data_IF_767892590160
#
_entry.id   IF_767892590160
#
_cell.length_a   1.000
_cell.length_b   1.000
_cell.length_c   1.000
_cell.angle_alpha   90.00
_cell.angle_beta   90.00
_cell.angle_gamma   90.00
#
_symmetry.space_group_name_H-M   'P 1'
#
loop_
_entity.id
_entity.type
_entity.pdbx_description
1 polymer ?
#
# COMPACT_ATOMS: atom_id res chain seq x y z
N UNK A 1 -28.76 -15.92 -13.05
CA UNK A 1 -28.24 -14.58 -13.58
C UNK A 1 -26.98 -14.69 -14.33
N UNK A 2 -26.56 -13.49 -14.88
CA UNK A 2 -25.50 -13.70 -16.10
C UNK A 2 -24.38 -13.83 -15.06
N UNK A 3 -23.42 -14.61 -15.38
CA UNK A 3 -22.19 -14.73 -14.85
C UNK A 3 -21.20 -13.90 -15.37
N UNK A 4 -20.35 -13.48 -14.41
CA UNK A 4 -19.57 -12.65 -14.61
C UNK A 4 -18.61 -13.44 -16.04
N UNK A 5 -18.04 -12.51 -16.70
CA UNK A 5 -16.69 -13.18 -18.42
C UNK A 5 -15.33 -13.16 -17.72
N UNK A 6 -15.23 -14.32 -17.83
CA UNK A 6 -13.24 -14.72 -17.58
C UNK A 6 -12.61 -14.14 -18.37
N UNK A 7 -11.45 -13.45 -18.05
CA UNK A 7 -10.96 -12.81 -19.22
C UNK A 7 -9.24 -13.47 -19.15
N UNK A 8 -8.70 -13.44 -18.23
CA UNK A 8 -7.87 -14.70 -17.78
C UNK A 8 -8.09 -15.59 -17.06
N UNK A 9 -7.26 -16.46 -16.91
CA UNK A 9 -6.68 -17.35 -15.59
C UNK A 9 -5.23 -17.96 -15.71
N UNK A 10 -4.42 -17.33 -14.85
CA UNK A 10 -2.60 -17.37 -14.70
C UNK A 10 -2.45 -18.71 -13.60
N UNK A 11 -1.53 -19.57 -13.97
CA UNK A 11 -1.04 -20.01 -12.63
C UNK A 11 0.51 -19.30 -12.44
N UNK A 12 0.53 -18.97 -11.22
CA UNK A 12 0.90 -18.48 -10.26
C UNK A 12 2.05 -19.11 -9.42
N UNK A 13 3.15 -20.10 -10.25
CA UNK A 13 4.14 -21.25 -9.01
C UNK A 13 2.50 -21.89 -8.32
N UNK A 14 2.41 -22.23 -7.39
CA UNK A 14 1.37 -22.66 -6.74
C UNK A 14 -0.24 -21.78 -6.98
N UNK A 15 -0.76 -20.76 -7.12
CA UNK A 15 -1.29 -20.00 -6.40
C UNK A 15 -2.39 -19.64 -8.14
N UNK A 16 -3.12 -19.16 -8.10
CA UNK A 16 -4.79 -19.23 -9.46
C UNK A 16 -4.71 -17.70 -9.32
N UNK A 17 -4.75 -16.78 -10.50
CA UNK A 17 -5.01 -15.28 -10.63
C UNK A 17 -6.12 -15.62 -12.07
N UNK A 18 -6.87 -14.63 -11.56
CA UNK A 18 -8.36 -14.56 -12.26
C UNK A 18 -8.33 -13.44 -12.55
N UNK A 19 -8.81 -12.85 -13.81
CA UNK A 19 -9.47 -11.49 -14.12
C UNK A 19 -11.05 -12.16 -14.63
N UNK A 20 -11.45 -11.09 -14.00
CA UNK A 20 -12.98 -11.55 -14.51
C UNK A 20 -13.85 -10.03 -14.77
N UNK A 21 -14.50 -9.85 -16.27
CA UNK A 21 -15.20 -8.75 -16.30
C UNK A 21 -16.80 -8.95 -16.00
N UNK A 22 -17.22 -7.79 -15.17
CA UNK A 22 -18.78 -7.41 -14.66
C UNK A 22 -19.54 -7.37 -16.28
N UNK A 23 -20.56 -8.70 -16.16
CA UNK A 23 -21.63 -8.48 -16.71
C UNK A 23 -22.77 -7.69 -16.61
N UNK A 24 -22.59 -6.76 -15.30
CA UNK A 24 -23.95 -6.26 -14.65
C UNK A 24 -23.54 -4.58 -15.22
N UNK A 25 -21.99 -4.41 -15.15
CA UNK A 25 -21.34 -3.20 -14.87
C UNK A 25 -20.28 -3.36 -16.12
N UNK A 26 -20.33 -3.07 -17.48
CA UNK A 26 -19.36 -2.92 -18.43
C UNK A 26 -18.28 -2.17 -18.46
N UNK A 27 -17.11 -2.75 -18.14
CA UNK A 27 -16.15 -1.91 -18.14
C UNK A 27 -15.34 -2.24 -16.93
N UNK A 28 -16.16 -2.81 -16.08
CA UNK A 28 -15.33 -3.29 -14.81
C UNK A 28 -14.72 -5.02 -14.47
N UNK A 29 -13.69 -4.87 -13.47
CA UNK A 29 -12.79 -6.32 -13.60
C UNK A 29 -12.22 -5.97 -12.46
N UNK A 30 -12.66 -7.48 -12.11
CA UNK A 30 -12.30 -7.95 -10.94
C UNK A 30 -11.07 -8.76 -10.76
N UNK A 31 -9.92 -8.47 -10.39
CA UNK A 31 -8.50 -9.70 -10.04
C UNK A 31 -8.45 -10.50 -8.74
N UNK A 32 -8.52 -11.45 -8.56
CA UNK A 32 -8.17 -12.29 -7.56
C UNK A 32 -7.28 -13.59 -7.84
N UNK A 33 -6.80 -13.82 -6.37
CA UNK A 33 -5.79 -14.84 -6.54
C UNK A 33 -6.23 -15.89 -5.54
N UNK A 34 -6.27 -17.15 -5.54
CA UNK A 34 -6.82 -18.15 -5.28
C UNK A 34 -8.13 -17.96 -5.00
N UNK A 35 -9.00 -17.02 -5.35
CA UNK A 35 -10.39 -16.78 -4.80
C UNK A 35 -10.41 -15.51 -3.90
N UNK A 36 -9.33 -14.76 -3.59
CA UNK A 36 -9.41 -13.64 -2.99
C UNK A 36 -9.49 -12.35 -3.69
N UNK A 37 -10.19 -11.64 -3.84
CA UNK A 37 -10.16 -10.55 -4.24
C UNK A 37 -9.34 -9.35 -3.87
N UNK A 38 -8.11 -9.13 -4.83
CA UNK A 38 -6.96 -8.60 -4.81
C UNK A 38 -7.49 -6.91 -5.05
N UNK A 39 -8.54 -6.68 -6.50
CA UNK A 39 -8.24 -5.01 -6.73
C UNK A 39 -9.37 -5.10 -7.50
N UNK A 40 -10.32 -4.43 -7.92
CA UNK A 40 -11.42 -3.87 -8.74
C UNK A 40 -11.23 -2.61 -9.56
N UNK A 41 -11.73 -3.05 -10.57
CA UNK A 41 -10.81 -1.58 -11.69
C UNK A 41 -12.36 -1.15 -12.44
N UNK A 42 -12.45 -0.15 -12.59
CA UNK A 42 -13.18 0.65 -13.38
C UNK A 42 -12.61 0.96 -15.01
N UNK A 43 -12.41 0.34 -16.25
CA UNK A 43 -11.70 1.05 -16.89
C UNK A 43 -12.51 1.91 -17.86
N UNK A 44 -13.88 2.17 -17.43
CA UNK A 44 -14.70 3.75 -18.09
C UNK A 44 -14.44 4.69 -17.23
N UNK A 45 -14.59 4.73 -16.10
CA UNK A 45 -14.35 5.50 -15.12
C UNK A 45 -13.59 4.74 -13.90
N UNK A 46 -11.83 5.02 -14.08
CA UNK A 46 -10.67 4.74 -13.09
C UNK A 46 -11.00 5.46 -11.61
N UNK A 47 -11.44 6.85 -11.70
CA UNK A 47 -12.49 7.00 -10.21
C UNK A 47 -13.57 6.65 -9.37
N UNK A 48 -14.07 5.78 -9.86
CA UNK A 48 -15.07 5.27 -9.70
C UNK A 48 -14.36 3.75 -8.45
N UNK A 49 -13.85 4.06 -7.53
CA UNK A 49 -13.11 3.16 -6.65
C UNK A 49 -14.24 2.00 -6.09
N UNK A 50 -14.09 0.98 -6.00
CA UNK A 50 -15.54 -0.29 -5.26
C UNK A 50 -14.84 -0.68 -3.69
N UNK A 51 -13.83 -0.51 -3.31
CA UNK A 51 -13.19 -0.59 -1.93
C UNK A 51 -13.02 0.55 -1.42
N UNK A 52 -13.61 0.03 0.35
CA UNK A 52 -13.34 1.46 0.82
C UNK A 52 -12.26 2.04 1.18
N UNK A 53 -10.95 0.80 1.42
CA UNK A 53 -9.56 1.34 1.16
C UNK A 53 -8.93 2.21 0.48
N UNK A 54 -8.83 2.14 -0.93
CA UNK A 54 -8.64 2.51 -2.57
C UNK A 54 -9.69 4.15 -2.32
N UNK A 55 -10.29 4.34 -1.79
CA UNK A 55 -11.07 5.11 -1.37
C UNK A 55 -10.77 6.38 -0.71
N UNK A 56 -10.37 5.77 0.49
CA UNK A 56 -9.52 6.40 1.26
C UNK A 56 -8.28 7.21 1.36
N UNK A 57 -7.33 5.88 0.33
CA UNK A 57 -5.97 6.48 -0.02
C UNK A 57 -6.30 7.32 -1.29
N UNK A 58 -7.29 7.46 -1.89
CA UNK A 58 -7.65 8.41 -3.16
C UNK A 58 -7.74 9.36 -2.79
N UNK A 59 -8.28 9.76 -1.40
CA UNK A 59 -8.42 10.96 -0.96
C UNK A 59 -7.33 11.60 -0.04
N UNK A 60 -6.82 10.58 0.32
CA UNK A 60 -5.58 11.33 1.12
C UNK A 60 -4.44 11.89 -0.18
N UNK A 61 -4.97 11.20 -1.67
CA UNK A 61 -3.86 11.61 -2.54
C UNK A 61 -4.59 12.67 -3.44
N UNK A 62 -5.84 13.16 -3.01
CA UNK A 62 -6.40 14.49 -3.52
C UNK A 62 -6.10 15.36 -2.29
N UNK A 63 -5.98 14.95 -0.78
CA UNK A 63 -5.64 15.77 -0.36
C UNK A 63 -4.10 16.84 0.25
N UNK A 64 -3.10 15.62 -0.97
CA UNK A 64 -1.82 15.95 -0.75
C UNK A 64 -1.32 16.78 -1.95
N UNK A 65 -1.79 16.83 -2.30
CA UNK A 65 -1.59 18.27 -3.76
C UNK A 65 -2.87 18.63 -4.15
N UNK A 66 -2.61 19.69 -4.81
CA UNK A 66 -3.97 21.04 -5.43
C UNK A 66 -4.33 19.99 -6.73
N UNK A 67 -5.65 19.74 -6.70
CA UNK A 67 -6.18 19.17 -8.10
C UNK A 67 -5.90 19.32 -9.65
N UNK A 68 -5.13 17.85 -9.96
CA UNK A 68 -4.56 18.26 -11.03
C UNK A 68 -3.13 18.67 -11.43
N UNK A 69 -2.30 19.04 -10.02
CA UNK A 69 -0.80 19.09 -10.21
C UNK A 69 -0.34 17.61 -9.86
N UNK A 70 1.08 17.46 -10.66
CA UNK A 70 1.08 16.32 -10.51
C UNK A 70 1.40 15.43 -9.20
N UNK A 71 1.86 14.08 -9.13
CA UNK A 71 1.91 13.47 -7.75
C UNK A 71 2.88 12.65 -8.04
N UNK A 72 4.40 12.81 -7.51
CA UNK A 72 5.29 11.56 -7.87
C UNK A 72 4.62 10.32 -6.48
N UNK A 73 4.03 9.52 -7.19
CA UNK A 73 3.26 8.64 -6.32
C UNK A 73 4.31 7.06 -6.77
N UNK A 74 4.40 6.52 -5.28
CA UNK A 74 4.93 5.13 -5.67
C UNK A 74 4.06 4.03 -5.10
N UNK A 75 4.29 3.25 -5.90
CA UNK A 75 2.92 1.68 -5.26
C UNK A 75 3.82 0.42 -5.25
N UNK A 76 3.93 0.26 -4.02
CA UNK A 76 4.67 -1.34 -3.58
C UNK A 76 2.99 -2.13 -3.55
N UNK A 77 3.04 -2.80 -4.52
CA UNK A 77 2.32 -3.76 -5.00
C UNK A 77 1.53 -3.39 -5.94
N UNK A 78 1.16 -4.12 -7.32
CA UNK A 78 0.52 -3.87 -8.62
C UNK A 78 -0.74 -4.08 -8.39
N UNK A 79 -1.17 -4.94 -8.08
CA UNK A 79 -2.22 -5.81 -8.07
C UNK A 79 -2.81 -5.39 -9.44
N UNK A 80 -4.22 -4.53 -10.40
CA UNK A 80 -4.73 -4.03 -11.23
C UNK A 80 -4.49 -3.19 -11.31
N UNK A 81 -3.77 -2.26 -10.88
CA UNK A 81 -3.14 -0.83 -11.14
C UNK A 81 -4.34 -0.03 -10.81
N UNK A 82 -4.99 -0.23 -9.54
CA UNK A 82 -6.49 0.64 -9.51
C UNK A 82 -6.27 1.90 -8.99
N UNK A 83 -5.25 2.27 -8.38
CA UNK A 83 -4.68 3.54 -7.67
C UNK A 83 -3.72 4.37 -8.72
N UNK A 84 -3.13 3.51 -9.30
CA UNK A 84 -2.08 3.98 -10.67
C UNK A 84 -3.27 4.78 -11.64
N UNK A 85 -3.99 4.19 -11.91
CA UNK A 85 -5.31 4.31 -12.56
C UNK A 85 -6.32 5.28 -12.62
N UNK A 86 -6.14 5.63 -11.22
CA UNK A 86 -6.23 6.74 -10.47
C UNK A 86 -6.22 7.91 -10.22
N UNK A 87 -4.45 7.92 -9.90
CA UNK A 87 -3.19 9.36 -10.44
C UNK A 87 -3.91 9.59 -11.80
N UNK A 88 -3.39 8.59 -12.99
CA UNK A 88 -3.31 9.56 -14.20
C UNK A 88 -4.70 9.60 -14.75
N UNK A 89 -5.83 9.37 -14.08
CA UNK A 89 -7.04 9.93 -14.45
C UNK A 89 -7.34 11.16 -13.67
N UNK A 90 -7.09 11.37 -12.60
CA UNK A 90 -7.51 12.51 -11.69
C UNK A 90 -5.70 14.08 -11.95
N UNK A 91 -4.85 13.30 -12.46
CA UNK A 91 -3.22 14.28 -11.95
C UNK A 91 -2.86 13.42 -13.78
N UNK A 92 -3.09 13.83 -14.68
CA UNK A 92 -2.54 13.01 -16.03
C UNK A 92 -0.82 13.24 -15.86
N UNK A 93 -0.39 12.19 -16.61
CA UNK A 93 1.34 12.64 -16.94
C UNK A 93 2.12 12.73 -15.80
N UNK A 94 1.51 12.33 -14.38
CA UNK A 94 2.24 12.19 -12.82
C UNK A 94 3.02 11.13 -13.00
N UNK A 95 4.74 11.35 -12.70
CA UNK A 95 5.15 10.47 -12.43
C UNK A 95 4.71 9.28 -11.99
N UNK A 96 4.53 8.00 -12.35
CA UNK A 96 4.48 6.91 -11.27
C UNK A 96 5.80 5.61 -11.19
N UNK A 97 5.81 4.96 -9.65
CA UNK A 97 6.72 4.12 -10.01
C UNK A 97 6.04 3.09 -9.16
N UNK A 98 6.09 1.42 -10.10
CA UNK A 98 5.27 0.46 -9.19
C UNK A 98 6.60 -0.25 -8.74
N UNK A 99 6.55 -0.80 -7.73
CA UNK A 99 7.27 -1.98 -7.37
C UNK A 99 6.25 -3.71 -7.64
N UNK A 100 6.69 -4.78 -8.65
CA UNK A 100 5.75 -5.60 -8.29
C UNK A 100 6.93 -7.14 -7.99
N UNK A 101 6.36 -7.83 -7.28
CA UNK A 101 6.88 -9.07 -7.28
C UNK A 101 6.52 -10.32 -8.43
N UNK A 102 5.64 -10.41 -9.00
CA UNK A 102 4.91 -11.14 -9.89
C UNK A 102 4.86 -10.48 -11.47
N UNK A 103 6.19 -10.61 -11.87
CA UNK A 103 6.15 -10.23 -13.28
C UNK A 103 5.10 -10.38 -14.56
N UNK A 104 4.60 -11.96 -14.26
CA UNK A 104 3.73 -12.65 -15.13
C UNK A 104 2.21 -11.97 -14.65
N UNK A 105 1.87 -11.68 -13.86
CA UNK A 105 0.76 -11.40 -13.17
C UNK A 105 0.49 -9.80 -14.22
N UNK A 106 1.77 -9.14 -13.76
CA UNK A 106 1.50 -7.89 -14.45
C UNK A 106 1.48 -8.23 -15.84
N UNK A 107 2.39 -8.21 -16.50
CA UNK A 107 1.98 -8.65 -17.93
C UNK A 107 0.89 -9.22 -18.29
N UNK A 108 0.11 -10.22 -17.43
CA UNK A 108 -1.40 -10.27 -17.80
C UNK A 108 -2.31 -9.42 -17.74
N UNK A 109 -2.20 -8.35 -16.25
CA UNK A 109 -2.87 -7.56 -16.17
C UNK A 109 -3.12 -5.85 -17.66
N UNK A 110 -1.92 -5.51 -17.71
CA UNK A 110 -1.55 -4.33 -18.73
C UNK A 110 -2.20 -5.32 -20.14
N UNK A 111 -1.79 -6.34 -20.44
CA UNK A 111 -2.04 -6.52 -21.54
C UNK A 111 -3.98 -7.15 -22.14
N UNK A 112 -4.93 -7.54 -20.59
CA UNK A 112 -5.77 -7.49 -20.86
C UNK A 112 -6.75 -5.66 -20.27
N UNK A 113 -5.62 -4.98 -19.97
CA UNK A 113 -6.71 -3.61 -19.36
C UNK A 113 -5.38 -2.81 -18.84
N UNK A 114 -4.89 -2.51 -20.32
CA UNK A 114 -3.33 -1.32 -20.99
C UNK A 114 -4.01 -0.20 -20.34
N UNK A 115 -2.98 0.40 -19.86
CA UNK A 115 -2.73 1.93 -19.41
C UNK A 115 -3.03 3.12 -20.75
N UNK A 116 -2.93 4.51 -20.50
CA UNK A 116 -3.39 5.73 -21.13
C UNK A 116 -1.90 5.64 -21.93
N UNK A 117 -2.06 6.00 -22.99
CA UNK A 117 -0.97 6.31 -24.15
C UNK A 117 0.12 6.74 -22.94
N UNK A 118 -0.54 7.77 -22.49
CA UNK A 118 0.45 9.39 -21.91
C UNK A 118 0.86 8.87 -20.63
N UNK A 119 0.53 7.87 -19.90
CA UNK A 119 0.81 7.40 -18.45
C UNK A 119 2.49 7.20 -18.92
N UNK A 120 2.78 7.96 -17.49
CA UNK A 120 4.10 8.04 -16.93
C UNK A 120 4.41 7.06 -16.08
N UNK A 121 4.21 5.57 -16.11
CA UNK A 121 4.41 4.40 -15.08
C UNK A 121 5.32 3.96 -15.26
N UNK A 122 6.61 3.80 -14.62
CA UNK A 122 7.86 2.79 -14.70
C UNK A 122 7.84 1.05 -13.62
N UNK A 123 8.07 0.13 -14.16
CA UNK A 123 7.90 -1.05 -13.03
C UNK A 123 9.00 -1.00 -13.00
N UNK A 124 9.54 -1.78 -11.24
CA UNK A 124 10.75 -2.27 -10.71
C UNK A 124 9.95 -3.78 -10.25
N UNK A 125 10.61 -4.75 -11.38
CA UNK A 125 9.85 -6.47 -11.05
C UNK A 125 11.32 -6.73 -9.52
N UNK A 126 10.62 -6.93 -8.19
CA UNK A 126 11.55 -7.65 -7.66
C UNK A 126 10.70 -7.11 -6.11
N UNK A 127 11.09 -7.88 -5.12
CA UNK A 127 10.82 -7.87 -3.79
C UNK A 127 11.11 -6.51 -3.06
N UNK A 128 9.65 -5.75 -2.38
CA UNK A 128 9.80 -4.14 -2.38
C UNK A 128 10.45 -4.33 -1.06
N UNK A 129 10.63 -4.95 -0.42
CA UNK A 129 12.22 -5.10 1.24
C UNK A 129 13.41 -4.66 0.63
N UNK A 130 13.35 -5.62 -0.68
CA UNK A 130 14.91 -5.68 -1.67
C UNK A 130 15.16 -4.25 -2.18
N UNK A 131 14.00 -3.59 -2.49
CA UNK A 131 14.27 -2.35 -3.38
C UNK A 131 14.05 -1.50 -2.48
N UNK A 132 13.57 -1.44 -1.90
CA UNK A 132 13.62 -0.43 -0.49
C UNK A 132 14.73 -0.19 0.89
N UNK A 133 15.75 -1.59 0.25
CA UNK A 133 17.25 -2.20 1.40
C UNK A 133 18.37 -1.03 0.11
N UNK A 134 17.69 -1.02 -1.28
CA UNK A 134 18.51 -0.69 -1.90
C UNK A 134 19.41 0.65 -1.93
N UNK A 135 20.74 0.50 -2.41
CA UNK A 135 21.55 1.84 -1.99
C UNK A 135 20.69 3.58 -2.18
N UNK A 136 20.65 4.43 -1.46
CA UNK A 136 20.01 5.75 -1.90
C UNK A 136 21.02 6.07 -2.74
N UNK A 137 20.47 7.06 -3.29
CA UNK A 137 21.40 8.02 -4.29
C UNK A 137 22.62 9.16 -3.33
N UNK A 138 23.74 9.33 -3.25
CA UNK A 138 25.09 9.53 -2.68
C UNK A 138 24.61 11.05 -2.01
N UNK A 139 23.76 11.87 -1.89
CA UNK A 139 23.13 12.98 -1.84
C UNK A 139 22.43 13.05 -0.91
N UNK A 140 21.49 11.68 -0.31
CA UNK A 140 20.42 11.61 0.81
C UNK A 140 21.39 10.43 1.35
N UNK A 141 22.10 10.02 1.35
CA UNK A 141 22.80 9.19 2.19
C UNK A 141 23.94 9.85 3.50
N UNK A 142 23.55 11.31 3.44
CA UNK A 142 24.88 12.14 4.25
C UNK A 142 23.24 12.81 5.33
N UNK A 143 22.27 12.06 5.35
CA UNK A 143 20.78 12.67 6.11
C UNK A 143 20.91 11.53 7.12
N UNK A 144 20.80 10.33 6.31
CA UNK A 144 20.21 8.94 7.45
C UNK A 144 21.72 8.50 8.29
N UNK A 145 21.29 8.72 10.08
CA UNK A 145 22.47 8.16 10.82
C UNK A 145 22.87 6.82 10.68
N UNK A 146 23.94 6.38 10.02
CA UNK A 146 24.03 5.12 10.06
C UNK A 146 23.66 4.44 11.15
N UNK A 147 23.07 2.83 11.35
CA UNK A 147 23.51 2.15 12.17
C UNK A 147 25.38 1.60 12.39
N UNK A 148 25.75 1.57 13.99
CA UNK A 148 26.77 0.17 13.97
C UNK A 148 26.71 -1.07 13.03
N UNK A 149 27.63 -1.02 12.30
CA UNK A 149 28.20 -1.71 11.39
C UNK A 149 28.25 -3.08 12.63
N UNK A 150 28.13 -4.58 12.77
CA UNK A 150 28.58 -5.47 12.96
C UNK A 150 29.64 -5.76 11.40
N UNK A 151 30.72 -5.79 12.87
CA UNK A 151 32.43 -6.43 11.07
C UNK A 151 31.40 -8.01 11.12
N UNK A 152 30.82 -8.68 9.92
CA UNK A 152 30.86 -10.05 9.46
C UNK A 152 31.18 -9.82 7.93
N UNK A 153 32.28 -11.43 8.20
CA UNK A 153 33.08 -11.33 6.90
C UNK A 153 32.68 -11.22 5.77
N UNK A 154 33.34 -10.89 4.91
CA UNK A 154 32.81 -11.09 2.91
C UNK A 154 32.75 -12.06 2.65
N UNK A 155 31.20 -11.89 2.03
CA UNK A 155 30.99 -12.58 0.88
C UNK A 155 30.05 -11.77 -0.15
N UNK A 156 30.90 -11.20 -1.08
CA UNK A 156 30.22 -10.02 -2.11
C UNK A 156 29.50 -10.53 -3.29
N UNK A 157 28.42 -11.17 -3.44
CA UNK A 157 27.81 -11.39 -4.77
C UNK A 157 27.41 -10.04 -5.16
N UNK A 158 28.44 -10.00 -6.44
CA UNK A 158 28.29 -8.75 -7.08
C UNK A 158 26.90 -8.85 -7.32
N UNK A 159 25.52 -8.14 -7.05
CA UNK A 159 24.32 -7.62 -7.59
C UNK A 159 24.32 -6.40 -8.18
N UNK A 160 24.00 -6.49 -9.37
CA UNK A 160 23.99 -5.36 -10.50
C UNK A 160 23.29 -4.11 -9.21
N UNK A 161 24.10 -2.95 -8.78
CA UNK A 161 22.78 -1.84 -8.07
C UNK A 161 21.71 -1.85 -9.11
N UNK A 162 20.65 -1.66 -8.06
CA UNK A 162 19.28 -1.37 -9.05
C UNK A 162 19.31 -0.08 -8.66
N UNK A 163 19.65 0.59 -9.86
CA UNK A 163 19.28 2.68 -9.80
C UNK A 163 17.91 2.42 -9.73
N UNK A 164 17.20 2.45 -8.02
CA UNK A 164 15.80 3.08 -7.92
C UNK A 164 16.14 4.13 -8.24
N UNK A 165 14.74 4.98 -8.95
CA UNK A 165 14.48 6.29 -8.82
C UNK A 165 13.65 6.49 -8.34
N UNK A 166 13.41 5.46 -6.83
CA UNK A 166 12.56 6.41 -5.79
C UNK A 166 13.34 6.88 -4.79
N UNK A 167 13.28 8.09 -5.20
CA UNK A 167 14.07 8.98 -4.49
C UNK A 167 12.46 10.28 -4.53
N UNK A 168 12.36 10.70 -3.63
CA UNK A 168 11.64 11.97 -2.93
C UNK A 168 9.86 11.79 -3.38
N UNK A 169 9.37 10.81 -2.99
CA UNK A 169 7.51 10.00 -3.06
C UNK A 169 7.01 11.11 -2.81
N UNK A 170 6.65 11.80 -3.64
CA UNK A 170 4.98 12.59 -2.30
C UNK A 170 4.01 11.65 -1.93
N UNK A 171 3.96 10.83 -2.60
CA UNK A 171 2.99 9.72 -2.15
C UNK A 171 3.34 8.11 -2.01
N UNK A 172 3.51 7.45 -0.89
CA UNK A 172 3.49 5.96 -1.60
C UNK A 172 2.90 5.06 -0.87
N UNK A 173 2.28 4.46 -1.75
CA UNK A 173 1.42 3.21 -1.11
C UNK A 173 1.77 2.21 -0.66
N UNK A 174 1.81 1.89 0.04
CA UNK A 174 2.06 0.01 0.62
C UNK A 174 1.20 -0.83 1.32
N UNK A 175 1.09 -1.70 0.09
CA UNK A 175 0.00 -2.80 -0.62
C UNK A 175 0.06 -3.94 -1.07
N UNK A 176 1.41 -4.67 0.56
CA UNK A 176 1.76 -5.74 -0.03
C UNK A 176 1.18 -6.93 0.32
N UNK A 177 0.87 -8.23 -0.21
CA UNK A 177 0.18 -9.17 0.20
C UNK A 177 0.74 -10.40 -0.50
N UNK A 178 1.07 -11.24 0.23
CA UNK A 178 1.41 -12.68 -0.45
C UNK A 178 0.28 -13.55 0.23
N UNK A 179 -0.38 -13.96 -1.09
CA UNK A 179 -2.04 -14.50 -0.91
C UNK A 179 -2.36 -13.30 0.07
N UNK A 180 -2.88 -13.85 0.77
CA UNK A 180 -3.94 -12.48 1.95
C UNK A 180 -3.12 -12.22 2.98
N UNK A 181 -1.84 -12.89 3.45
CA UNK A 181 -0.87 -12.43 4.64
C UNK A 181 0.29 -11.29 4.32
N UNK A 182 0.57 -10.25 5.29
CA UNK A 182 1.50 -9.19 4.96
C UNK A 182 2.45 -10.04 5.82
N UNK A 183 4.01 -9.99 5.24
CA UNK A 183 5.02 -10.38 5.74
C UNK A 183 5.73 -9.24 6.36
N UNK A 184 5.78 -9.83 8.31
CA UNK A 184 6.26 -9.01 8.98
C UNK A 184 7.61 -8.35 8.49
N UNK A 185 8.45 -8.60 7.60
CA UNK A 185 9.67 -7.97 7.00
C UNK A 185 9.44 -6.78 6.00
N UNK A 186 7.96 -6.74 5.36
CA UNK A 186 7.58 -5.48 4.96
C UNK A 186 6.73 -5.03 5.69
N UNK A 187 6.70 -4.99 6.86
CA UNK A 187 5.70 -4.41 7.98
C UNK A 187 6.83 -4.04 9.51
N UNK A 188 8.11 -3.48 9.64
CA UNK A 188 8.98 -3.66 10.43
C UNK A 188 9.35 -2.02 10.32
N UNK A 189 10.19 -1.62 11.22
CA UNK A 189 10.05 -0.36 11.80
C UNK A 189 11.94 -0.32 10.82
N UNK A 190 12.20 -0.90 10.46
CA UNK A 190 13.49 -1.01 9.83
C UNK A 190 12.72 -0.66 7.79
N UNK A 191 12.19 -1.32 7.80
CA UNK A 191 11.59 -0.96 6.28
C UNK A 191 10.64 0.13 6.13
N UNK A 192 10.16 0.45 7.45
CA UNK A 192 9.44 1.90 7.27
C UNK A 192 10.47 3.03 7.34
N UNK A 193 11.15 3.28 7.88
CA UNK A 193 12.55 3.73 8.02
C UNK A 193 12.99 3.52 6.53
N UNK A 194 13.39 2.93 5.87
CA UNK A 194 13.78 2.83 4.18
C UNK A 194 12.90 3.46 3.37
N UNK A 195 11.55 3.25 3.92
CA UNK A 195 10.44 3.85 2.95
C UNK A 195 10.55 5.75 3.09
N UNK A 196 10.40 6.12 5.05
CA UNK A 196 10.44 7.41 5.12
C UNK A 196 11.91 8.06 4.12
N UNK A 197 12.93 7.54 4.26
CA UNK A 197 14.42 8.05 3.66
C UNK A 197 13.72 8.22 1.92
N UNK A 198 13.17 7.40 1.31
CA UNK A 198 12.73 7.73 0.13
C UNK A 198 11.76 8.52 -0.29
N UNK A 199 10.98 9.03 1.05
CA UNK A 199 10.10 10.34 0.90
C UNK A 199 10.55 11.49 0.62
N UNK A 200 9.54 12.62 0.04
CA UNK A 200 9.52 14.26 -0.40
C UNK A 200 9.52 14.85 1.39
N UNK A 201 10.19 15.79 1.53
CA UNK A 201 9.66 16.49 2.82
C UNK A 201 8.10 16.29 2.93
N UNK A 202 7.22 16.09 3.78
CA UNK A 202 5.88 15.92 3.62
C UNK A 202 5.07 15.15 3.27
N UNK A 203 5.72 14.23 2.53
CA UNK A 203 5.26 13.01 1.54
C UNK A 203 4.53 11.97 2.34
N UNK A 204 3.69 11.71 2.05
CA UNK A 204 2.42 10.57 2.54
C UNK A 204 2.85 9.05 2.21
N UNK A 205 2.64 8.40 3.54
CA UNK A 205 2.59 7.18 3.10
C UNK A 205 1.25 6.61 3.72
N UNK A 206 0.84 5.32 3.14
CA UNK A 206 -0.14 5.12 3.44
C UNK A 206 -0.28 3.43 3.07
N UNK A 207 -0.21 2.85 4.25
CA UNK A 207 -0.44 1.38 4.38
C UNK A 207 -1.88 0.80 4.74
N UNK A 208 -2.09 -0.16 3.68
CA UNK A 208 -3.09 -0.94 3.75
C UNK A 208 -3.11 -2.27 4.17
N UNK A 209 -4.02 -2.39 5.45
CA UNK A 209 -3.94 -3.89 6.29
C UNK A 209 -5.15 -4.63 6.38
N UNK A 210 -5.28 -5.61 6.61
CA UNK A 210 -6.08 -6.58 6.75
C UNK A 210 -6.23 -6.97 8.67
N UNK A 211 -7.37 -6.81 9.03
CA UNK A 211 -7.18 -7.13 10.22
C UNK A 211 -8.72 -6.55 11.31
N UNK A 212 -8.77 -7.54 12.19
CA UNK A 212 -10.04 -7.19 12.77
C UNK A 212 -10.02 -7.57 14.07
N UNK A 213 -11.16 -7.10 15.15
CA UNK A 213 -11.04 -6.98 16.23
C UNK A 213 -10.25 -8.27 17.16
N UNK A 214 -9.35 -7.76 18.09
CA UNK A 214 -9.09 -6.27 18.76
C UNK A 214 -7.97 -5.54 17.86
N UNK A 215 -8.04 -5.46 16.99
CA UNK A 215 -6.83 -4.75 16.03
C UNK A 215 -5.53 -4.76 16.39
N UNK A 216 -5.18 -6.21 16.77
CA UNK A 216 -3.84 -6.25 17.07
C UNK A 216 -2.63 -5.99 16.31
N UNK A 217 -2.34 -6.26 15.22
CA UNK A 217 -1.65 -6.64 13.78
C UNK A 217 -1.63 -5.04 13.75
N UNK A 218 -2.94 -3.95 13.55
CA UNK A 218 -2.83 -3.00 12.67
C UNK A 218 -2.54 -1.54 14.11
N UNK A 219 -3.11 -2.10 15.78
CA UNK A 219 -2.71 -1.30 16.87
C UNK A 219 -0.54 -1.22 16.81
N UNK A 220 -0.57 -2.75 16.63
CA UNK A 220 1.23 -2.51 16.23
C UNK A 220 1.95 -2.00 14.98
N UNK A 221 1.25 -2.32 13.72
CA UNK A 221 1.81 -1.19 12.92
C UNK A 221 1.55 0.43 13.22
N UNK A 222 0.48 0.51 13.53
CA UNK A 222 0.43 1.80 14.13
C UNK A 222 1.85 2.70 14.94
N UNK A 223 1.75 1.82 16.42
CA UNK A 223 2.92 2.30 17.19
C UNK A 223 4.12 1.81 16.21
N UNK A 224 4.71 1.10 15.62
CA UNK A 224 6.21 0.88 15.37
C UNK A 224 6.23 2.15 13.52
N UNK A 225 4.63 2.49 13.14
CA UNK A 225 4.97 4.31 12.40
C UNK A 225 5.20 4.98 12.82
N UNK A 226 4.70 5.32 13.92
CA UNK A 226 4.76 6.48 15.06
C UNK A 226 5.98 6.67 15.48
N UNK A 227 7.27 5.76 15.65
CA UNK A 227 8.74 5.55 15.67
C UNK A 227 9.49 6.34 14.19
N UNK A 228 8.85 6.53 13.56
CA UNK A 228 9.17 6.56 12.42
C UNK A 228 8.93 7.71 11.58
N UNK A 229 7.53 8.19 11.88
CA UNK A 229 7.24 9.64 11.69
C UNK A 229 6.32 10.45 12.34
N UNK A 230 6.32 11.18 12.30
CA UNK A 230 5.58 12.37 13.44
C UNK A 230 4.24 12.21 13.82
N UNK A 231 3.30 12.28 12.29
CA UNK A 231 2.02 12.46 11.94
C UNK A 231 1.75 10.83 11.64
N UNK A 232 0.79 10.11 12.45
CA UNK A 232 -0.13 9.13 12.21
C UNK A 232 -1.17 9.02 12.44
N UNK A 233 -2.14 8.64 11.22
CA UNK A 233 -3.88 8.02 11.51
C UNK A 233 -4.08 7.01 11.49
N UNK A 234 -5.21 6.67 11.69
CA UNK A 234 -5.70 5.15 11.19
C UNK A 234 -7.02 5.56 10.70
N UNK A 235 -7.39 5.07 9.87
CA UNK A 235 -8.61 4.98 9.09
C UNK A 235 -9.21 3.71 9.38
N UNK A 236 -10.47 3.40 10.03
CA UNK A 236 -11.02 2.08 10.46
C UNK A 236 -12.94 1.99 9.38
N UNK A 237 -12.87 1.01 8.87
CA UNK A 237 -14.52 1.28 8.62
C UNK A 237 -15.16 0.61 9.68
N UNK A 238 -14.95 0.03 10.59
CA UNK A 238 -16.05 -0.20 11.93
C UNK A 238 -15.25 0.20 13.41
N UNK A 239 -16.32 -0.04 14.31
CA UNK A 239 -16.12 0.81 15.14
C UNK A 239 -14.83 0.27 16.28
N UNK A 240 -13.92 1.24 16.64
CA UNK A 240 -12.58 0.79 16.87
C UNK A 240 -12.74 -0.19 18.38
N UNK A 241 -14.21 -0.02 19.37
CA UNK A 241 -13.97 -0.85 20.94
C UNK A 241 -14.78 -1.54 20.59
N UNK A 242 -15.52 -1.59 19.26
CA UNK A 242 -16.73 -2.70 19.30
C UNK A 242 -16.36 -4.32 19.34
N UNK A 243 -16.20 -5.14 20.19
CA UNK A 243 -15.67 -6.18 20.51
C UNK A 243 -15.88 -7.03 19.65
N UNK A 244 -16.53 -7.08 18.33
CA UNK A 244 -16.85 -8.12 17.30
C UNK A 244 -17.39 -7.87 15.78
N UNK A 245 -16.36 -7.90 14.80
CA UNK A 245 -16.69 -7.66 13.47
C UNK A 245 -15.72 -8.78 12.37
N UNK A 246 -16.14 -8.50 11.30
CA UNK A 246 -15.48 -9.31 10.10
C UNK A 246 -13.82 -8.76 10.22
N UNK A 247 -12.68 -9.73 9.67
CA UNK A 247 -11.88 -8.99 9.25
C UNK A 247 -11.84 -7.55 7.97
N UNK A 248 -11.31 -6.55 8.12
CA UNK A 248 -11.86 -5.77 7.11
C UNK A 248 -10.32 -4.98 6.77
N UNK A 249 -10.32 -3.83 5.91
CA UNK A 249 -9.39 -2.95 5.07
C UNK A 249 -8.84 -2.21 6.49
N UNK A 250 -8.16 -1.43 6.98
CA UNK A 250 -7.44 -0.73 8.06
C UNK A 250 -6.28 0.08 6.91
N UNK A 251 -6.61 1.27 6.99
CA UNK A 251 -5.60 2.49 6.18
C UNK A 251 -4.80 2.87 7.48
N UNK A 252 -3.35 2.97 7.37
CA UNK A 252 -2.50 4.05 7.99
C UNK A 252 -1.97 4.64 7.19
N UNK A 253 -2.24 6.38 7.59
CA UNK A 253 -1.47 7.50 6.65
C UNK A 253 -0.69 7.67 8.13
N UNK A 254 0.75 7.96 7.01
CA UNK A 254 1.96 8.37 8.41
C UNK A 254 2.95 9.80 7.13
N UNK A 255 3.23 10.68 8.07
CA UNK A 255 4.38 11.55 7.14
C UNK A 255 5.05 12.48 8.52
N UNK A 256 5.75 13.17 8.03
CA UNK A 256 6.48 13.71 8.97
C UNK A 256 6.46 15.18 9.03
N UNK A 257 4.85 15.99 8.35
CA UNK A 257 4.89 16.67 8.05
C UNK A 257 2.62 16.62 8.45
N UNK A 258 1.69 17.10 9.05
CA UNK A 258 0.57 17.12 9.24
C UNK A 258 -0.17 17.06 8.37
N UNK A 259 -0.89 15.83 7.83
CA UNK A 259 -1.73 15.00 7.68
C UNK A 259 -2.95 15.45 7.41
N UNK A 260 -3.13 16.34 5.90
CA UNK A 260 -4.05 16.61 5.49
C UNK A 260 -5.17 16.55 5.01
N UNK A 261 -5.26 15.24 5.26
CA UNK A 261 -6.82 13.90 5.31
C UNK A 261 -7.28 14.43 6.86
N UNK A 262 -6.87 14.49 8.04
CA UNK A 262 -6.84 14.72 9.18
C UNK A 262 -7.79 16.35 9.63
N UNK A 263 -6.87 17.27 9.02
CA UNK A 263 -7.08 18.58 9.02
C UNK A 263 -8.52 18.93 7.91
N UNK A 264 -8.59 18.30 7.43
CA UNK A 264 -10.06 18.49 6.24
C UNK A 264 -10.83 16.96 6.52
N UNK A 265 -11.68 16.61 7.63
CA UNK A 265 -12.47 16.04 7.59
C UNK A 265 -13.52 15.62 6.71
N UNK A 266 -14.10 16.30 5.66
CA UNK A 266 -14.56 16.38 5.15
C UNK A 266 -14.58 15.26 3.94
N UNK A 267 -13.17 15.76 3.32
CA UNK A 267 -12.63 14.24 2.46
C UNK A 267 -12.99 13.22 2.33
N UNK A 268 -13.28 12.62 4.36
CA UNK A 268 -13.42 11.59 4.34
C UNK A 268 -14.92 10.79 3.83
N UNK A 269 -15.91 11.63 2.75
CA UNK A 269 -17.25 11.01 2.49
C UNK A 269 -18.30 10.90 3.39
N UNK A 270 -19.17 10.12 2.75
CA UNK A 270 -20.60 9.49 3.58
C UNK A 270 -20.70 7.88 3.09
N UNK A 271 -20.81 7.16 4.02
CA UNK A 271 -20.47 7.49 5.76
C UNK A 271 -19.11 7.40 5.84
N UNK A 272 -18.77 8.36 7.05
CA UNK A 272 -17.82 8.61 7.63
C UNK A 272 -17.10 7.62 8.22
N UNK A 273 -15.54 6.83 8.54
CA UNK A 273 -15.20 5.88 8.62
C UNK A 273 -14.77 6.83 10.32
N UNK A 274 -14.27 5.56 10.73
CA UNK A 274 -13.80 6.01 12.52
C UNK A 274 -12.45 6.45 12.15
N UNK A 275 -11.68 8.00 12.55
CA UNK A 275 -10.37 8.36 12.42
C UNK A 275 -9.82 8.21 13.94
N UNK A 276 -8.90 7.48 13.77
CA UNK A 276 -8.06 7.65 14.86
C UNK A 276 -6.59 8.56 14.67
N UNK A 277 -6.32 9.42 15.36
CA UNK A 277 -5.55 10.27 15.92
C UNK A 277 -5.14 11.34 16.98
N UNK A 278 -3.36 11.28 16.84
CA UNK A 278 -3.35 11.79 18.49
C UNK A 278 -3.77 11.26 19.50
N UNK A 279 -4.52 11.74 20.34
CA UNK A 279 -4.81 11.39 21.76
C UNK A 279 -5.59 10.03 21.36
N UNK A 280 -6.46 9.89 20.45
CA UNK A 280 -7.44 9.11 20.14
C UNK A 280 -6.35 7.78 19.87
N UNK A 281 -5.48 8.11 18.55
CA UNK A 281 -4.60 7.02 18.35
C UNK A 281 -3.71 6.49 19.47
N UNK A 282 -3.17 7.59 20.16
CA UNK A 282 -2.62 6.86 21.61
C UNK A 282 -3.10 6.08 22.56
N UNK A 283 -4.62 6.61 22.70
CA UNK A 283 -5.03 5.64 23.59
C UNK A 283 -5.56 4.46 22.73
N UNK A 284 -6.00 3.77 21.83
CA UNK A 284 -5.88 2.99 20.62
C UNK A 284 -4.66 2.14 20.84
N UNK A 285 -3.46 2.83 20.23
CA UNK A 285 -2.35 2.00 20.53
C UNK A 285 -2.04 1.46 21.66
N UNK A 286 -2.23 1.66 22.98
CA UNK A 286 -2.29 1.50 24.31
C UNK A 286 -0.78 1.05 24.49
N UNK A 287 -0.78 -0.47 24.95
CA UNK A 287 0.54 -1.03 24.94
C UNK A 287 1.45 -1.66 23.79
N UNK A 288 0.47 -1.54 22.76
CA UNK A 288 1.02 -2.77 21.42
C UNK A 288 2.49 -2.27 21.34
N UNK A 289 3.28 -3.33 21.22
CA UNK A 289 4.64 -3.59 20.73
C UNK A 289 4.90 -3.15 19.27
N UNK A 290 5.88 -2.18 19.66
CA UNK A 290 6.18 -1.75 17.71
C UNK A 290 7.41 -3.38 17.07
N UNK A 291 7.10 -3.69 15.90
CA UNK A 291 7.46 -4.08 14.85
C UNK A 291 9.06 -4.11 14.43
N UNK A 292 9.83 -4.69 14.95
CA UNK A 292 10.87 -5.03 14.22
C UNK A 292 11.52 -6.08 13.03
N UNK A 293 12.76 -6.11 12.85
CA UNK A 293 13.05 -7.11 11.65
C UNK A 293 13.36 -8.42 12.37
N UNK A 294 13.57 -8.40 13.63
CA UNK A 294 14.09 -9.24 14.75
C UNK A 294 12.75 -9.65 15.71
N UNK A 295 11.68 -9.08 15.41
CA UNK A 295 10.48 -9.18 16.64
C UNK A 295 9.31 -8.60 15.83
N UNK A 296 9.18 -8.91 15.12
CA UNK A 296 7.80 -9.18 14.35
C UNK A 296 6.76 -10.32 13.97
N UNK A 297 5.68 -10.27 13.88
CA UNK A 297 4.31 -11.14 13.08
C UNK A 297 3.95 -10.75 12.14
N UNK A 298 3.58 -11.57 10.81
CA UNK A 298 2.88 -11.64 10.27
C UNK A 298 1.58 -11.49 10.09
N UNK A 299 0.54 -10.34 9.38
CA UNK A 299 -0.71 -10.29 9.27
C UNK A 299 -1.10 -11.45 9.67
N UNK A 300 -2.87 -11.40 10.64
CA UNK A 300 -3.75 -12.01 10.80
C UNK A 300 -3.58 -12.81 9.33
N UNK A 301 -4.04 -14.38 9.08
CA UNK A 301 -4.68 -14.94 7.55
C UNK A 301 -5.99 -15.17 7.84
N UNK A 302 -6.82 -14.47 6.49
CA UNK A 302 -8.18 -14.78 6.58
C UNK A 302 -8.61 -16.14 6.20
N UNK A 303 -7.53 -17.10 5.82
CA UNK A 303 -8.34 -18.54 6.00
C UNK A 303 -8.26 -18.94 7.03
N UNK A 304 -7.84 -18.23 8.75
CA UNK A 304 -7.48 -18.53 9.97
C UNK A 304 -9.01 -19.11 10.30
N UNK A 305 -9.61 -20.22 11.15
CA UNK A 305 -10.36 -20.51 11.49
C UNK A 305 -10.66 -19.55 12.45
N UNK A 306 -10.05 -19.09 13.14
CA UNK A 306 -10.40 -17.81 14.07
C UNK A 306 -11.63 -16.48 13.82
N UNK A 307 -10.98 -16.61 12.84
CA UNK A 307 -12.13 -15.45 11.33
C UNK A 307 -13.35 -15.82 10.90
N UNK A 308 -13.94 -17.12 10.95
CA UNK A 308 -14.91 -17.74 10.03
C UNK A 308 -16.19 -17.71 11.12
#
# INVERSE_FOLDING_TARGET
>A
MPRNRRVFSLLLDNRKAKLMQSRRRPGRYELSVDGIAQSVVSMTDPTELEYAYTQHVARAMDAAAEPGAPLFTVHLGAGALTLARYVEATRAGSPQLVVEFEPALYAAVIAALPLPSGADLRVIFGDARAVADADLPDEKRSSVPSPPSPALGAAASAGTAVDTDWVDARFTVVDLWDAAVIRHRVASQEFYRRVAARSAAGGVVAVNLLDGHPFEYSRRQAATLRTVFDHVAVVLDAEPDDGEGPLGNVVIFASDEPLSIVTTPDLLGSPRPHMLHDGSLTSWIAEARIMTDADGTDSPDPDDPIWG
#
